data_IF_113885833565
#
_entry.id   IF_113885833565
#
_cell.length_a   1.000
_cell.length_b   1.000
_cell.length_c   1.000
_cell.angle_alpha   90.00
_cell.angle_beta   90.00
_cell.angle_gamma   90.00
#
_symmetry.space_group_name_H-M   'P 1'
#
loop_
_entity.id
_entity.type
_entity.pdbx_description
1 polymer ?
#
# COMPACT_ATOMS: atom_id res chain seq x y z
N UNK A 1 14.96 -1.25 -6.69
CA UNK A 1 13.60 -0.50 -7.08
C UNK A 1 13.31 0.69 -6.68
N UNK A 2 12.92 1.55 -7.60
CA UNK A 2 12.87 3.06 -7.05
C UNK A 2 11.10 3.19 -6.32
N UNK A 3 10.32 3.62 -5.40
CA UNK A 3 9.42 3.54 -4.65
C UNK A 3 9.43 5.57 -4.76
N UNK A 4 7.69 5.39 -4.45
CA UNK A 4 7.26 6.85 -4.27
C UNK A 4 6.69 6.07 -2.62
N UNK A 5 6.68 6.95 -1.64
CA UNK A 5 6.34 7.17 -0.32
C UNK A 5 5.63 8.08 0.18
N UNK A 6 4.97 7.61 0.91
CA UNK A 6 4.31 8.80 1.87
C UNK A 6 3.67 8.86 3.65
N UNK A 7 3.75 9.52 4.30
CA UNK A 7 3.73 9.05 5.76
C UNK A 7 1.99 10.01 5.71
N UNK A 8 1.04 9.04 6.81
CA UNK A 8 0.13 9.78 7.37
C UNK A 8 -0.56 9.16 8.89
N UNK A 9 -0.60 10.22 9.63
CA UNK A 9 -0.93 10.26 10.98
C UNK A 9 -2.14 9.90 11.64
N UNK A 10 -2.42 8.99 11.96
CA UNK A 10 -3.97 8.98 13.08
C UNK A 10 -3.99 8.72 13.97
N UNK A 11 -4.55 8.84 15.06
CA UNK A 11 -4.59 8.91 16.65
C UNK A 11 -3.33 8.44 16.43
N UNK A 12 -2.13 9.19 17.19
CA UNK A 12 -0.75 8.62 17.18
C UNK A 12 -0.28 7.44 16.19
N UNK A 13 -1.00 6.82 15.61
CA UNK A 13 -0.86 5.46 14.64
C UNK A 13 0.26 6.37 13.75
N UNK A 14 1.28 5.68 12.83
CA UNK A 14 2.16 6.08 11.87
C UNK A 14 1.91 5.24 10.87
N UNK A 15 1.25 5.36 9.34
CA UNK A 15 0.84 4.61 8.18
C UNK A 15 2.18 5.18 6.95
N UNK A 16 2.87 4.76 6.82
CA UNK A 16 4.14 4.64 5.83
C UNK A 16 3.51 4.09 4.84
N UNK A 17 3.20 4.40 3.85
CA UNK A 17 2.59 4.19 2.42
C UNK A 17 3.64 4.23 1.59
N UNK A 18 3.94 2.58 0.29
CA UNK A 18 5.41 2.34 -0.67
C UNK A 18 4.20 2.22 -1.86
N UNK A 19 4.53 3.03 -2.95
CA UNK A 19 4.06 2.35 -3.97
C UNK A 19 5.16 2.41 -4.97
N UNK A 20 5.18 0.99 -5.58
CA UNK A 20 6.18 0.67 -6.72
C UNK A 20 5.25 0.03 -7.56
N UNK A 21 6.38 -0.18 -8.62
CA UNK A 21 6.10 -0.76 -9.84
C UNK A 21 6.39 -1.46 -10.25
N UNK A 22 5.50 -2.87 -10.49
CA UNK A 22 5.83 -3.90 -10.39
C UNK A 22 5.49 -4.96 -11.59
N UNK A 23 5.96 -5.94 -12.46
CA UNK A 23 5.99 -6.63 -13.94
C UNK A 23 5.49 -8.43 -13.31
N UNK A 24 5.81 -8.39 -12.07
CA UNK A 24 5.14 -9.82 -11.46
C UNK A 24 5.82 -9.91 -10.22
N UNK A 25 4.54 -11.61 -9.47
CA UNK A 25 4.48 -11.63 -8.05
C UNK A 25 6.14 -11.80 -7.41
N UNK A 26 7.07 -12.23 -8.56
CA UNK A 26 8.85 -12.10 -7.44
C UNK A 26 8.87 -11.16 -6.99
N UNK A 27 8.67 -9.99 -7.65
CA UNK A 27 9.42 -9.14 -7.56
C UNK A 27 8.12 -8.72 -6.08
N UNK A 28 6.95 -8.53 -6.07
CA UNK A 28 6.27 -8.30 -5.06
C UNK A 28 6.72 -9.06 -3.38
N UNK A 29 6.88 -10.24 -3.29
CA UNK A 29 7.59 -11.08 -2.36
C UNK A 29 8.98 -10.37 -1.86
N UNK A 30 9.45 -10.04 -3.07
CA UNK A 30 11.38 -9.40 -2.56
C UNK A 30 11.09 -7.93 -2.14
N UNK A 31 10.01 -7.58 -2.27
CA UNK A 31 9.56 -5.77 -1.62
C UNK A 31 9.14 -5.97 -0.43
N UNK A 32 8.01 -7.03 -0.48
CA UNK A 32 7.45 -7.54 1.15
C UNK A 32 8.10 -7.59 2.11
N UNK A 33 9.23 -8.64 1.97
CA UNK A 33 10.36 -9.18 2.68
C UNK A 33 11.19 -8.16 2.84
N UNK A 34 11.60 -7.21 2.21
CA UNK A 34 12.39 -6.30 2.65
C UNK A 34 11.94 -5.23 3.78
N UNK A 35 11.02 -4.31 3.20
CA UNK A 35 10.27 -4.10 4.33
C UNK A 35 9.64 -4.45 5.56
N UNK A 36 9.85 -5.96 5.57
CA UNK A 36 9.36 -6.34 6.86
C UNK A 36 10.86 -6.60 7.79
N UNK A 37 11.78 -6.28 6.80
CA UNK A 37 13.33 -6.51 7.37
C UNK A 37 13.51 -5.44 7.90
N UNK A 38 13.17 -4.08 7.32
CA UNK A 38 13.38 -2.43 7.50
C UNK A 38 12.78 -2.29 8.97
N UNK A 39 11.60 -2.82 8.77
CA UNK A 39 10.51 -2.25 9.40
C UNK A 39 9.86 -2.99 10.85
N UNK A 40 11.20 -4.05 11.20
CA UNK A 40 11.12 -4.72 12.23
C UNK A 40 10.27 -4.48 13.81
N UNK A 41 10.05 -3.48 14.07
CA UNK A 41 8.75 -2.51 14.91
C UNK A 41 7.21 -2.14 14.61
N UNK A 42 7.54 -2.38 13.25
CA UNK A 42 5.65 -2.42 12.72
C UNK A 42 5.27 -3.28 13.23
N UNK A 43 3.73 -2.91 13.33
CA UNK A 43 2.40 -4.19 13.69
C UNK A 43 2.01 -4.84 12.69
N UNK A 44 2.20 -4.39 11.66
CA UNK A 44 1.74 -4.79 10.43
C UNK A 44 2.03 -3.67 9.05
N UNK A 45 2.27 -5.03 8.28
CA UNK A 45 2.90 -4.60 6.73
C UNK A 45 1.56 -4.99 5.72
N UNK A 46 0.78 -4.44 5.78
CA UNK A 46 -0.63 -4.94 4.97
C UNK A 46 -0.46 -4.11 3.33
N UNK A 47 -0.56 -4.71 2.05
CA UNK A 47 -1.01 -4.55 1.13
C UNK A 47 -1.26 -4.96 -0.49
N UNK A 48 -1.56 -3.90 -1.45
CA UNK A 48 -2.48 -4.80 -2.16
C UNK A 48 -1.27 -4.65 -3.75
N UNK A 49 -1.81 -5.17 -4.71
CA UNK A 49 -1.69 -5.06 -5.91
C UNK A 49 -2.24 -5.33 -6.85
N UNK A 50 -2.24 -4.69 -8.03
CA UNK A 50 -2.90 -5.25 -9.52
C UNK A 50 -1.45 -4.95 -10.80
N UNK A 51 -1.26 -6.07 -11.32
CA UNK A 51 -0.47 -6.43 -12.66
C UNK A 51 -1.51 -6.98 -13.49
N UNK A 52 -1.23 -6.30 -15.12
CA UNK A 52 -1.68 -6.78 -15.99
C UNK A 52 -0.71 -6.85 -16.96
N UNK A 53 -0.71 -8.35 -17.36
CA UNK A 53 0.54 -8.88 -17.99
C UNK A 53 -0.12 -9.81 -19.27
N UNK A 54 0.06 -9.77 -20.59
CA UNK A 54 -0.30 -10.09 -21.93
C UNK A 54 -1.69 -10.41 -21.52
N UNK A 55 -2.48 -9.17 -21.52
CA UNK A 55 -4.33 -9.26 -21.14
C UNK A 55 -4.71 -10.16 -19.84
N UNK A 56 -3.88 -10.76 -19.29
CA UNK A 56 -3.80 -11.46 -18.21
C UNK A 56 -3.86 -10.68 -16.79
N UNK A 57 -4.85 -10.43 -16.09
CA UNK A 57 -5.28 -9.97 -14.69
C UNK A 57 -4.62 -10.74 -13.21
N UNK A 58 -3.29 -10.12 -13.04
CA UNK A 58 -3.43 -10.57 -11.64
C UNK A 58 -3.40 -9.81 -10.20
N UNK A 59 -4.37 -9.82 -9.45
CA UNK A 59 -4.32 -9.13 -8.56
C UNK A 59 -4.46 -9.80 -7.05
N UNK A 60 -4.50 -9.07 -5.82
CA UNK A 60 -4.86 -9.37 -4.64
C UNK A 60 -3.67 -8.64 -3.34
N UNK A 61 -4.21 -8.91 -2.22
CA UNK A 61 -4.60 -7.82 -0.95
C UNK A 61 -3.99 -8.92 0.50
N UNK A 62 -3.43 -8.07 1.56
CA UNK A 62 -2.87 -8.55 2.47
C UNK A 62 -3.70 -7.92 3.42
N UNK A 63 -4.18 -7.77 4.53
CA UNK A 63 -3.93 -7.19 6.01
C UNK A 63 -2.96 -7.90 7.16
N UNK A 64 -2.25 -8.56 6.46
CA UNK A 64 -1.01 -8.65 7.75
C UNK A 64 -1.24 -8.82 9.17
N UNK A 65 -2.33 -9.58 9.60
CA UNK A 65 -2.85 -9.25 11.12
C UNK A 65 -3.63 -8.57 11.07
N UNK A 66 -4.49 -7.06 10.54
CA UNK A 66 -5.03 -6.32 11.26
C UNK A 66 -6.41 -6.84 10.62
N UNK A 67 -7.86 -6.85 11.54
CA UNK A 67 -8.88 -7.38 11.10
C UNK A 67 -9.48 -7.43 9.58
N UNK A 68 -10.00 -8.53 9.34
CA UNK A 68 -10.34 -8.68 7.94
C UNK A 68 -10.35 -7.85 6.91
N UNK A 69 -10.07 -7.68 5.74
CA UNK A 69 -10.73 -6.63 5.41
C UNK A 69 -10.64 -5.01 5.57
N UNK A 70 -9.74 -5.02 6.71
CA UNK A 70 -9.94 -3.75 7.00
C UNK A 70 -8.78 -2.57 6.63
N UNK A 71 -7.52 -3.57 6.18
CA UNK A 71 -6.33 -2.67 5.45
C UNK A 71 -6.26 -3.24 4.02
N UNK A 72 -6.10 -3.87 3.80
CA UNK A 72 -5.41 -4.83 2.59
C UNK A 72 -6.61 -4.71 1.28
N UNK A 73 -8.10 -4.71 1.37
CA UNK A 73 -8.91 -4.53 0.91
C UNK A 73 -9.04 -3.07 0.73
N UNK A 74 -9.71 -2.12 1.39
CA UNK A 74 -9.42 -0.18 0.97
C UNK A 74 -8.43 0.01 0.00
N UNK A 75 -6.84 -0.66 -0.07
CA UNK A 75 -6.16 -0.95 -0.93
C UNK A 75 -5.74 -0.99 -2.37
N UNK A 76 -6.64 -2.36 -2.78
CA UNK A 76 -6.97 -2.52 -3.53
C UNK A 76 -8.12 -2.28 -4.38
N UNK A 77 -9.19 -1.52 -3.20
CA UNK A 77 -10.48 -1.05 -4.28
C UNK A 77 -9.83 0.41 -4.72
N UNK A 78 -9.38 1.33 -3.97
CA UNK A 78 -8.12 2.26 -4.53
C UNK A 78 -7.93 2.19 -5.64
N UNK A 79 -6.59 1.26 -5.79
CA UNK A 79 -5.74 1.04 -6.88
C UNK A 79 -6.75 1.30 -8.26
N UNK A 80 -7.98 0.10 -8.12
CA UNK A 80 -8.92 -0.14 -9.17
C UNK A 80 -9.78 1.03 -9.43
N UNK A 81 -10.45 2.10 -8.66
CA UNK A 81 -10.99 3.28 -8.66
C UNK A 81 -9.96 4.51 -9.82
N UNK A 82 -8.35 4.00 -9.24
CA UNK A 82 -7.58 5.02 -9.63
C UNK A 82 -7.21 4.64 -11.08
N UNK A 83 -7.96 3.33 -11.53
CA UNK A 83 -7.27 2.52 -12.71
C UNK A 83 -5.66 2.45 -12.84
N UNK A 84 -4.95 2.24 -11.61
CA UNK A 84 -3.58 2.10 -11.77
C UNK A 84 -3.53 0.49 -11.95
N UNK A 85 -1.98 -0.10 -12.72
CA UNK A 85 -1.57 -1.20 -13.12
C UNK A 85 -0.44 -1.33 -13.02
N UNK A 86 -0.19 -2.59 -12.47
CA UNK A 86 1.21 -3.01 -12.42
C UNK A 86 2.00 -2.03 -11.43
N UNK A 87 1.56 -2.30 -10.17
CA UNK A 87 1.54 -1.43 -9.09
C UNK A 87 1.39 -2.58 -7.46
N UNK A 88 2.40 -2.24 -6.77
CA UNK A 88 2.16 -2.90 -5.28
C UNK A 88 1.80 -1.29 -4.84
N UNK A 89 0.75 -1.69 -3.66
CA UNK A 89 1.32 -0.45 -2.64
C UNK A 89 1.33 -1.35 -1.33
N UNK A 90 2.10 -0.98 -0.38
CA UNK A 90 2.54 -1.51 0.61
C UNK A 90 2.02 -0.46 2.08
N UNK A 91 1.26 -0.98 2.79
CA UNK A 91 1.48 0.29 4.58
C UNK A 91 1.70 -0.20 5.66
N UNK A 92 2.61 0.00 5.95
CA UNK A 92 3.32 -0.32 7.18
C UNK A 92 3.26 0.60 8.25
N UNK A 93 2.16 0.21 9.19
CA UNK A 93 1.50 0.49 10.55
C UNK A 93 2.78 -0.01 11.70
N UNK A 94 2.75 1.52 12.39
CA UNK A 94 3.34 1.62 13.51
C UNK A 94 1.94 2.14 14.77
N UNK A 95 1.84 1.24 15.86
CA UNK A 95 0.71 1.43 16.50
C UNK A 95 0.79 2.59 17.60
N UNK A 96 -0.01 3.72 17.80
CA UNK A 96 0.31 4.59 18.51
C UNK A 96 -0.39 4.43 19.56
N UNK A 97 -0.60 3.46 20.08
CA UNK A 97 -1.53 3.03 21.81
C UNK A 97 -2.48 3.25 21.68
N UNK A 98 -2.98 4.13 20.98
CA UNK A 98 -4.71 4.51 20.29
C UNK A 98 -5.44 3.12 19.19
N UNK A 99 -6.94 2.63 19.88
CA UNK A 99 -7.55 1.74 18.81
C UNK A 99 -8.26 3.01 17.29
N UNK A 100 -8.08 2.08 16.15
CA UNK A 100 -8.55 3.16 15.38
C UNK A 100 -10.05 2.48 15.80
N UNK A 101 -10.69 1.43 15.56
CA UNK A 101 -11.59 0.61 15.50
C UNK A 101 -11.53 -0.10 14.10
N UNK A 102 -12.89 -0.84 13.45
CA UNK A 102 -12.57 -1.17 12.31
C UNK A 102 -12.75 -0.20 11.41
N UNK A 103 -14.13 0.80 11.21
CA UNK A 103 -14.20 1.60 10.22
C UNK A 103 -12.95 2.88 10.17
N UNK A 104 -12.39 3.26 11.64
CA UNK A 104 -10.97 3.95 11.72
C UNK A 104 -9.88 3.37 10.50
N UNK A 105 -9.84 1.82 10.67
CA UNK A 105 -8.56 1.35 9.98
C UNK A 105 -8.81 1.48 8.52
N UNK A 106 -10.10 0.94 7.83
CA UNK A 106 -9.83 0.89 6.33
C UNK A 106 -10.43 2.33 6.03
N UNK A 107 -10.51 3.74 6.83
CA UNK A 107 -10.40 5.43 6.67
C UNK A 107 -8.97 5.32 6.36
N UNK A 108 -8.05 4.69 7.86
CA UNK A 108 -6.70 4.93 7.51
C UNK A 108 -5.78 4.34 6.66
N UNK A 109 -6.15 3.56 6.31
CA UNK A 109 -5.36 2.31 5.03
C UNK A 109 -5.40 3.18 3.39
N UNK A 110 -6.91 3.76 3.43
CA UNK A 110 -7.34 4.01 1.85
C UNK A 110 -6.55 5.34 2.02
N UNK A 111 -6.52 6.17 2.99
CA UNK A 111 -6.34 7.75 2.73
C UNK A 111 -4.81 7.43 2.62
N UNK A 112 -3.75 6.44 3.18
CA UNK A 112 -2.55 6.39 3.20
C UNK A 112 -2.50 5.63 1.78
N UNK A 113 -3.03 5.16 1.64
CA UNK A 113 -2.80 4.67 -0.25
C UNK A 113 -3.08 6.00 -1.17
N UNK A 114 -4.33 6.46 -0.50
CA UNK A 114 -4.55 7.81 -1.46
C UNK A 114 -3.69 8.94 -2.19
N UNK A 115 -2.35 9.32 -0.89
CA UNK A 115 -1.80 10.33 -0.95
C UNK A 115 -0.77 9.72 -1.67
N UNK A 116 -0.04 8.20 -1.26
CA UNK A 116 0.78 7.57 -2.26
C UNK A 116 0.84 7.41 -3.47
N UNK A 117 -0.60 6.95 -3.84
CA UNK A 117 -0.95 7.42 -5.34
C UNK A 117 -1.08 8.64 -5.98
N UNK A 118 -1.66 9.32 -5.27
CA UNK A 118 -1.67 11.31 -5.65
C UNK A 118 0.24 11.36 -6.14
N UNK A 119 1.05 11.26 -5.30
CA UNK A 119 2.25 11.69 -5.50
C UNK A 119 3.16 10.73 -6.42
N UNK A 120 2.37 9.70 -6.44
CA UNK A 120 3.02 8.83 -7.88
C UNK A 120 2.47 9.35 -8.90
N UNK A 121 1.36 9.81 -9.62
CA UNK A 121 0.90 10.63 -10.76
C UNK A 121 1.23 11.51 -10.90
N UNK A 122 1.75 12.48 -9.77
CA UNK A 122 2.22 14.10 -9.92
C UNK A 122 4.08 13.21 -10.07
N UNK A 123 4.79 12.30 -10.23
CA UNK A 123 5.95 12.57 -10.57
C UNK A 123 6.14 11.58 -11.62
N UNK A 124 4.59 10.75 -11.96
CA UNK A 124 4.86 10.45 -13.42
C UNK A 124 4.61 11.22 -14.35
N UNK A 125 3.99 12.57 -14.47
CA UNK A 125 3.46 13.72 -15.37
C UNK A 125 4.86 14.34 -14.82
N UNK A 126 5.71 14.33 -14.20
CA UNK A 126 6.95 15.51 -14.66
C UNK A 126 7.94 14.69 -14.84
N UNK A 127 8.22 13.34 -15.32
CA UNK A 127 8.89 12.38 -16.13
C UNK A 127 8.68 12.77 -17.63
N UNK A 128 7.15 12.81 -18.24
CA UNK A 128 6.15 12.96 -19.23
C UNK A 128 6.57 14.66 -19.69
N UNK A 129 6.94 15.70 -18.91
CA UNK A 129 6.91 16.63 -19.37
C UNK A 129 8.43 17.24 -19.86
#
# INVERSE_FOLDING_TARGET
MTNIQAELIVKKSTFLSFIYKVDDKTQIKSIISTLKKEHKKARHVCYAYQIIKDGVENAGFSDDGEPSNSAGRPIYELIRIKNISNVIIVVVRYFGGIMLGFGGLQKAYRESAKIVIEKYLENLKEETC
#
